data_IF_411443340554
#
_entry.id   IF_411443340554
#
_cell.length_a   1.000
_cell.length_b   1.000
_cell.length_c   1.000
_cell.angle_alpha   90.00
_cell.angle_beta   90.00
_cell.angle_gamma   90.00
#
_symmetry.space_group_name_H-M   'P 1'
#
loop_
_entity.id
_entity.type
_entity.pdbx_description
1 polymer ?
#
# COMPACT_ATOMS: atom_id res chain seq x y z
N UNK A 1 12.86 -34.91 -28.11
CA UNK A 1 14.02 -34.30 -27.40
C UNK A 1 14.47 -33.48 -27.77
N UNK A 2 14.80 -31.97 -27.18
CA UNK A 2 15.21 -30.69 -27.88
C UNK A 2 16.95 -31.29 -28.19
N UNK A 3 17.34 -30.86 -29.32
CA UNK A 3 18.81 -30.76 -29.45
C UNK A 3 19.50 -29.54 -28.27
N UNK A 4 20.51 -30.67 -27.68
CA UNK A 4 21.44 -29.64 -26.88
C UNK A 4 22.43 -29.06 -27.33
N UNK A 5 22.98 -27.54 -27.69
CA UNK A 5 23.93 -26.85 -28.37
C UNK A 5 25.05 -26.46 -27.76
N UNK A 6 25.97 -26.19 -27.91
CA UNK A 6 27.28 -25.58 -27.09
C UNK A 6 27.34 -24.42 -27.05
N UNK A 7 26.90 -23.95 -25.55
CA UNK A 7 27.08 -22.68 -25.08
C UNK A 7 28.25 -21.54 -25.66
N UNK A 8 29.34 -22.71 -25.98
CA UNK A 8 30.48 -21.45 -26.38
C UNK A 8 31.16 -21.64 -28.07
N UNK A 9 30.56 -22.33 -28.56
CA UNK A 9 30.95 -22.02 -30.22
C UNK A 9 29.60 -22.74 -30.67
N UNK A 10 28.05 -23.17 -30.15
CA UNK A 10 26.77 -23.34 -30.69
C UNK A 10 26.83 -24.99 -31.45
N UNK A 11 28.38 -25.53 -31.59
CA UNK A 11 27.87 -26.73 -32.24
C UNK A 11 27.34 -28.02 -31.22
N UNK A 12 27.03 -28.92 -32.13
CA UNK A 12 26.30 -30.24 -31.26
C UNK A 12 26.86 -30.91 -29.96
N UNK A 13 26.16 -31.07 -29.32
CA UNK A 13 26.23 -32.03 -28.51
C UNK A 13 26.00 -33.19 -28.36
N UNK A 14 26.55 -34.28 -27.84
CA UNK A 14 26.63 -35.60 -26.91
C UNK A 14 26.35 -36.13 -25.82
N UNK A 15 25.83 -36.88 -25.31
CA UNK A 15 25.34 -36.96 -23.72
C UNK A 15 27.38 -37.44 -23.21
N UNK A 16 27.43 -37.09 -22.12
CA UNK A 16 28.77 -37.27 -21.31
C UNK A 16 28.72 -37.61 -19.98
N UNK A 17 27.53 -39.08 -19.70
CA UNK A 17 27.52 -38.96 -18.32
C UNK A 17 26.76 -38.29 -17.40
N UNK A 18 26.55 -38.32 -16.44
CA UNK A 18 26.01 -37.95 -15.62
C UNK A 18 27.37 -36.88 -13.91
N UNK A 19 26.61 -35.36 -13.45
CA UNK A 19 27.33 -34.76 -12.59
C UNK A 19 26.91 -35.74 -11.31
N UNK A 20 28.07 -36.10 -9.84
CA UNK A 20 27.58 -36.20 -9.19
C UNK A 20 25.88 -36.34 -8.32
N UNK A 21 25.68 -35.00 -8.63
CA UNK A 21 23.98 -34.53 -8.30
C UNK A 21 22.71 -35.14 -9.68
N UNK A 22 23.72 -36.11 -10.17
CA UNK A 22 22.43 -36.80 -11.21
C UNK A 22 22.21 -36.25 -12.28
N UNK A 23 22.85 -34.29 -12.87
CA UNK A 23 22.36 -34.43 -13.84
C UNK A 23 23.35 -34.41 -15.19
N UNK A 24 22.69 -34.26 -16.28
CA UNK A 24 23.12 -35.10 -17.57
C UNK A 24 23.88 -33.81 -18.05
N UNK A 25 25.41 -34.73 -18.14
CA UNK A 25 26.34 -34.03 -19.13
C UNK A 25 26.51 -34.06 -20.34
N UNK A 26 26.75 -32.66 -21.37
CA UNK A 26 26.95 -32.80 -22.82
C UNK A 26 28.47 -32.48 -23.15
N UNK A 27 28.86 -33.36 -24.23
CA UNK A 27 29.99 -32.48 -24.35
C UNK A 27 30.00 -31.95 -25.84
N UNK A 28 30.25 -30.93 -26.37
CA UNK A 28 30.12 -30.87 -28.03
C UNK A 28 31.61 -31.17 -28.87
N UNK A 29 30.86 -31.81 -29.67
CA UNK A 29 31.64 -32.32 -30.70
C UNK A 29 32.35 -31.92 -31.58
N UNK A 30 32.56 -30.57 -31.34
CA UNK A 30 33.05 -29.46 -32.11
C UNK A 30 34.29 -28.83 -31.49
N UNK A 31 34.43 -28.36 -29.94
CA UNK A 31 34.87 -27.54 -29.22
C UNK A 31 35.42 -28.47 -27.93
N UNK A 32 34.98 -29.67 -27.92
CA UNK A 32 35.46 -30.52 -26.92
C UNK A 32 34.63 -30.47 -25.17
N UNK A 33 34.25 -28.61 -25.49
CA UNK A 33 33.54 -28.19 -24.12
C UNK A 33 32.45 -29.00 -23.48
N UNK A 34 32.54 -29.02 -22.09
CA UNK A 34 31.92 -30.24 -21.55
C UNK A 34 30.65 -29.08 -20.69
N UNK A 35 29.36 -29.07 -20.62
CA UNK A 35 28.39 -28.54 -20.61
C UNK A 35 27.11 -29.66 -19.84
N UNK A 36 26.41 -28.83 -18.83
CA UNK A 36 25.17 -29.03 -18.21
C UNK A 36 24.01 -28.61 -18.37
N UNK A 37 22.94 -29.26 -19.36
CA UNK A 37 21.79 -27.87 -19.28
C UNK A 37 20.95 -27.94 -18.06
N UNK A 38 21.00 -25.97 -17.61
CA UNK A 38 20.39 -25.43 -16.32
C UNK A 38 19.28 -25.90 -17.28
N UNK A 39 18.33 -26.58 -16.23
CA UNK A 39 16.84 -25.99 -16.49
C UNK A 39 16.30 -24.30 -15.82
N UNK A 40 15.65 -23.76 -16.70
CA UNK A 40 15.38 -22.80 -15.84
C UNK A 40 14.57 -22.81 -14.72
N UNK A 41 14.08 -23.18 -13.60
CA UNK A 41 13.05 -23.48 -12.34
C UNK A 41 13.18 -21.90 -11.55
N UNK A 42 13.25 -21.25 -12.28
CA UNK A 42 12.91 -19.63 -12.00
C UNK A 42 11.82 -19.24 -11.33
N UNK A 43 10.54 -20.06 -12.00
CA UNK A 43 9.32 -19.95 -11.91
C UNK A 43 8.98 -20.88 -10.51
N UNK A 44 9.41 -22.16 -10.10
CA UNK A 44 9.14 -22.92 -9.36
C UNK A 44 9.54 -22.70 -8.07
N UNK A 45 10.95 -22.10 -7.88
CA UNK A 45 11.66 -21.11 -7.09
C UNK A 45 10.60 -20.22 -6.15
N UNK A 46 9.88 -19.48 -7.56
CA UNK A 46 9.19 -18.23 -6.90
C UNK A 46 7.98 -18.48 -6.39
N UNK A 47 7.36 -19.35 -7.11
CA UNK A 47 5.82 -20.21 -6.37
C UNK A 47 6.45 -20.76 -5.18
N UNK A 48 7.85 -21.48 -4.89
CA UNK A 48 8.25 -22.19 -3.49
C UNK A 48 8.02 -21.18 -2.63
N UNK A 49 8.74 -20.06 -2.92
CA UNK A 49 8.62 -18.38 -2.04
C UNK A 49 7.72 -17.82 -1.99
N UNK A 50 7.19 -17.72 -2.91
CA UNK A 50 5.46 -16.65 -2.29
C UNK A 50 4.77 -17.90 -1.57
N UNK A 51 4.71 -18.87 -2.45
CA UNK A 51 3.69 -20.00 -1.20
C UNK A 51 4.06 -19.62 0.29
N UNK A 52 5.22 -19.65 0.29
CA UNK A 52 6.02 -19.64 1.89
C UNK A 52 5.71 -18.26 2.13
N UNK A 53 5.94 -17.19 1.66
CA UNK A 53 6.04 -15.62 1.98
C UNK A 53 4.25 -15.76 2.49
N UNK A 54 3.35 -16.34 1.76
CA UNK A 54 1.79 -15.81 2.05
C UNK A 54 1.06 -17.17 3.12
N UNK A 55 1.98 -17.78 3.38
CA UNK A 55 1.57 -18.67 4.72
C UNK A 55 2.01 -18.40 5.97
N UNK A 56 1.39 -19.73 6.53
CA UNK A 56 1.93 -19.35 7.76
C UNK A 56 3.42 -20.22 8.25
N UNK A 57 3.75 -20.32 7.39
CA UNK A 57 5.00 -21.98 7.53
C UNK A 57 6.45 -21.63 7.66
N UNK A 58 6.99 -22.14 9.17
CA UNK A 58 7.98 -21.96 8.95
C UNK A 58 9.41 -22.16 8.11
N UNK A 59 10.49 -21.47 7.87
CA UNK A 59 11.46 -21.41 6.31
C UNK A 59 11.60 -23.27 6.77
N UNK A 60 11.73 -23.85 7.99
CA UNK A 60 12.26 -25.28 8.32
C UNK A 60 11.49 -25.83 7.82
N UNK A 61 9.74 -25.89 7.91
CA UNK A 61 8.95 -27.06 7.40
C UNK A 61 9.06 -26.99 5.47
N UNK A 62 9.82 -26.09 5.30
CA UNK A 62 9.94 -25.82 3.72
C UNK A 62 10.50 -27.32 3.09
N UNK A 63 10.46 -28.09 1.66
CA UNK A 63 11.43 -28.46 1.25
C UNK A 63 12.32 -28.80 1.21
N UNK A 64 13.34 -29.38 1.90
CA UNK A 64 14.59 -29.46 2.03
C UNK A 64 15.15 -28.42 3.33
N UNK A 65 14.29 -28.72 3.98
CA UNK A 65 14.77 -27.40 5.50
C UNK A 65 15.06 -26.64 4.91
N UNK A 66 14.94 -25.43 5.94
CA UNK A 66 15.15 -23.87 6.46
C UNK A 66 16.55 -23.51 5.12
N UNK A 67 18.06 -24.06 5.35
CA UNK A 67 18.95 -23.84 5.29
C UNK A 67 18.98 -24.04 3.06
N UNK A 68 18.43 -24.92 3.07
CA UNK A 68 17.98 -25.59 1.89
C UNK A 68 17.27 -24.14 0.43
N UNK A 69 16.54 -24.50 1.48
CA UNK A 69 15.16 -23.10 1.07
C UNK A 69 15.95 -22.12 0.71
N UNK A 70 16.44 -20.99 2.22
CA UNK A 70 16.66 -19.76 2.18
C UNK A 70 18.02 -19.89 0.55
N UNK A 71 18.93 -20.76 0.43
CA UNK A 71 19.63 -20.92 -0.61
C UNK A 71 19.01 -20.72 -1.52
N UNK A 72 17.93 -21.84 -1.83
CA UNK A 72 16.71 -21.61 -3.33
C UNK A 72 16.37 -20.37 -3.58
N UNK A 73 15.77 -19.50 -2.72
CA UNK A 73 14.95 -18.26 -2.51
C UNK A 73 15.77 -16.88 -2.42
N UNK A 74 17.43 -17.06 -2.54
CA UNK A 74 17.93 -16.24 -2.09
C UNK A 74 17.63 -14.71 -2.68
N UNK A 75 18.06 -14.88 -4.48
CA UNK A 75 17.73 -14.30 -5.34
C UNK A 75 16.25 -13.38 -4.97
N UNK A 76 15.10 -14.07 -4.50
CA UNK A 76 13.98 -12.94 -4.47
C UNK A 76 14.17 -12.22 -3.61
N UNK A 77 15.08 -12.10 -2.39
CA UNK A 77 15.58 -10.73 -1.42
C UNK A 77 16.40 -9.78 -1.79
N UNK A 78 17.25 -9.88 -3.25
CA UNK A 78 18.08 -9.19 -3.84
C UNK A 78 17.61 -8.37 -4.73
N UNK A 79 16.08 -8.41 -5.11
CA UNK A 79 15.35 -7.47 -6.05
C UNK A 79 14.20 -6.77 -5.22
N UNK A 80 13.80 -5.74 -5.87
CA UNK A 80 12.51 -4.84 -5.47
C UNK A 80 11.44 -4.94 -6.27
N UNK A 81 9.92 -6.14 -6.08
CA UNK A 81 9.03 -6.36 -7.02
C UNK A 81 8.35 -4.39 -7.00
N UNK A 82 8.88 -4.26 -8.01
CA UNK A 82 7.87 -2.82 -8.26
C UNK A 82 6.83 -2.58 -8.92
N UNK A 83 5.79 -1.82 -8.99
CA UNK A 83 4.35 -1.56 -9.80
C UNK A 83 4.65 -1.29 -10.97
N UNK A 84 4.05 -2.21 -12.12
CA UNK A 84 3.78 -1.71 -12.95
C UNK A 84 3.00 -0.90 -13.79
N UNK A 85 3.35 -0.09 -14.40
CA UNK A 85 2.06 1.39 -14.38
C UNK A 85 1.26 0.30 -15.95
N UNK A 86 -0.07 0.05 -15.80
CA UNK A 86 -0.76 -0.61 -16.96
C UNK A 86 -1.78 0.55 -17.59
N UNK A 87 -1.76 1.45 -17.50
CA UNK A 87 -2.18 2.61 -18.22
C UNK A 87 -4.10 2.25 -18.24
N UNK A 88 -4.77 1.85 -17.52
CA UNK A 88 -5.51 0.95 -17.26
C UNK A 88 -6.38 2.57 -16.48
N UNK A 89 -7.87 2.40 -17.01
CA UNK A 89 -8.59 3.64 -16.81
C UNK A 89 -9.97 2.75 -15.76
N UNK A 90 -9.14 3.25 -14.50
CA UNK A 90 -10.23 2.45 -13.26
C UNK A 90 -11.52 3.16 -12.93
N UNK A 91 -12.69 2.63 -13.13
CA UNK A 91 -13.91 3.53 -12.51
C UNK A 91 -13.48 3.89 -10.86
N UNK A 92 -13.04 2.90 -9.79
CA UNK A 92 -13.20 2.84 -8.64
C UNK A 92 -11.83 2.62 -7.98
N UNK A 93 -10.98 3.75 -7.31
CA UNK A 93 -9.68 3.29 -6.86
C UNK A 93 -9.65 3.12 -5.08
N UNK A 94 -9.31 2.40 -4.66
CA UNK A 94 -9.50 2.41 -2.53
C UNK A 94 -7.66 2.71 -2.60
N UNK A 95 -7.66 3.60 -1.50
CA UNK A 95 -6.51 3.91 -1.24
C UNK A 95 -5.97 3.84 0.77
N UNK A 96 -5.18 3.39 1.40
CA UNK A 96 -4.89 3.15 2.41
C UNK A 96 -3.11 2.88 2.93
N UNK A 97 -3.00 3.02 3.31
CA UNK A 97 -1.50 3.28 4.37
C UNK A 97 -0.93 1.69 5.14
N UNK A 98 -0.47 0.81 4.79
CA UNK A 98 0.36 0.39 6.33
C UNK A 98 1.68 0.51 6.74
N UNK A 99 1.32 0.59 7.95
CA UNK A 99 2.28 0.33 8.43
C UNK A 99 3.43 -0.53 8.77
N UNK A 100 4.78 -0.36 8.52
CA UNK A 100 5.79 -1.62 8.37
C UNK A 100 6.81 -1.44 10.10
N UNK A 101 6.67 -0.16 10.06
CA UNK A 101 7.91 0.46 11.34
C UNK A 101 7.27 1.61 11.53
N UNK A 102 7.70 2.02 13.02
CA UNK A 102 7.01 3.67 13.47
C UNK A 102 7.46 4.77 12.26
N UNK A 103 8.09 4.41 11.33
CA UNK A 103 9.09 5.99 10.54
C UNK A 103 8.59 5.35 8.75
N UNK A 104 7.55 4.17 8.88
CA UNK A 104 8.22 3.43 7.81
C UNK A 104 6.66 3.00 7.35
N UNK A 105 5.92 3.80 6.27
CA UNK A 105 4.77 3.17 5.71
C UNK A 105 4.52 2.41 4.51
N UNK A 106 3.82 2.39 3.86
CA UNK A 106 3.51 1.12 2.17
C UNK A 106 2.09 1.60 2.06
N UNK A 107 1.73 3.03 1.16
CA UNK A 107 0.97 3.41 0.38
C UNK A 107 0.53 2.42 -0.49
N UNK A 108 -0.50 2.09 -0.66
CA UNK A 108 -1.08 1.28 -1.73
C UNK A 108 -2.57 2.04 -2.34
N UNK A 109 -2.56 1.68 -3.72
CA UNK A 109 -3.49 1.97 -4.35
C UNK A 109 -4.32 0.36 -4.86
N UNK A 110 -5.69 0.04 -5.16
CA UNK A 110 -6.16 -1.11 -5.23
C UNK A 110 -7.26 -0.90 -6.11
N UNK A 111 -7.86 -1.42 -7.47
CA UNK A 111 -8.98 -1.92 -7.64
C UNK A 111 -9.38 -3.29 -7.57
N UNK A 112 -10.79 -2.86 -6.64
CA UNK A 112 -11.30 -4.13 -5.84
C UNK A 112 -10.02 -5.09 -5.47
N UNK A 113 -9.80 -6.47 -5.71
CA UNK A 113 -9.16 -7.07 -5.06
C UNK A 113 -7.50 -6.80 -5.74
N UNK A 114 -7.40 -6.09 -6.95
CA UNK A 114 -6.56 -6.17 -7.63
C UNK A 114 -5.29 -5.25 -7.22
N UNK A 115 -3.98 -5.23 -6.75
CA UNK A 115 -3.05 -4.38 -6.59
C UNK A 115 -2.74 -3.58 -7.55
N UNK A 116 -3.21 -2.00 -7.82
CA UNK A 116 -2.53 -1.32 -9.04
C UNK A 116 -1.48 -0.63 -8.38
N UNK A 117 -0.58 -0.22 -7.73
CA UNK A 117 0.32 0.17 -7.28
C UNK A 117 0.74 0.68 -5.89
N UNK A 118 2.01 0.62 -5.28
CA UNK A 118 2.55 0.94 -4.04
C UNK A 118 3.74 1.86 -3.91
N UNK A 119 3.84 2.42 -3.22
CA UNK A 119 4.80 3.22 -2.89
C UNK A 119 5.49 3.34 -1.08
N UNK A 120 6.78 3.35 -1.02
CA UNK A 120 7.23 3.71 0.26
C UNK A 120 7.42 4.74 0.58
N UNK A 121 7.17 5.11 2.05
CA UNK A 121 7.17 6.53 2.51
C UNK A 121 7.42 6.68 3.98
N UNK A 122 8.07 7.55 4.02
CA UNK A 122 8.14 7.75 5.73
C UNK A 122 6.85 8.60 6.59
N UNK A 123 5.81 8.97 5.82
CA UNK A 123 4.77 9.18 6.57
C UNK A 123 3.69 9.44 5.07
N UNK A 124 2.20 9.32 5.62
CA UNK A 124 1.49 9.64 4.77
C UNK A 124 1.14 10.94 4.47
N UNK A 125 2.29 11.61 3.71
CA UNK A 125 2.06 13.36 3.47
C UNK A 125 1.97 13.72 1.46
N UNK A 126 1.41 14.37 1.32
CA UNK A 126 1.31 15.13 0.04
C UNK A 126 2.10 14.72 -0.60
N UNK A 127 3.34 14.49 -0.86
CA UNK A 127 4.48 14.15 -1.97
C UNK A 127 4.16 12.42 -1.77
N UNK A 128 4.10 11.86 -0.94
CA UNK A 128 4.22 10.55 -1.35
C UNK A 128 2.93 10.45 -1.97
N UNK A 129 1.81 10.82 -1.19
CA UNK A 129 0.34 10.20 -2.15
C UNK A 129 0.34 10.74 -3.55
N UNK A 130 0.72 11.92 -4.10
CA UNK A 130 0.98 12.31 -5.35
C UNK A 130 2.02 11.55 -6.00
N UNK A 131 3.33 10.79 -5.12
CA UNK A 131 4.27 9.87 -6.34
C UNK A 131 3.66 8.86 -6.49
N UNK A 132 2.67 8.26 -5.62
CA UNK A 132 1.89 6.65 -5.70
C UNK A 132 1.06 7.02 -6.99
N UNK A 133 0.25 8.34 -7.07
CA UNK A 133 -0.95 8.47 -7.81
C UNK A 133 -0.20 9.01 -9.43
N UNK A 134 0.33 9.77 -9.68
CA UNK A 134 1.25 10.33 -10.60
C UNK A 134 1.26 9.19 -11.94
N UNK A 135 1.46 8.06 -11.79
CA UNK A 135 1.51 6.91 -12.52
C UNK A 135 0.62 6.09 -13.08
N UNK A 136 -0.42 6.79 -12.29
CA UNK A 136 -1.97 5.86 -12.35
C UNK A 136 -2.59 6.74 -13.09
N UNK A 137 -3.90 6.29 -14.38
CA UNK A 137 -4.43 7.48 -14.64
C UNK A 137 -5.63 7.65 -13.86
N UNK A 138 -6.01 9.20 -13.60
CA UNK A 138 -7.40 9.71 -12.99
C UNK A 138 -8.30 8.81 -12.82
N UNK A 139 -9.05 8.27 -11.83
CA UNK A 139 -9.93 7.36 -11.54
C UNK A 139 -11.59 8.60 -11.81
N UNK A 140 -12.84 7.77 -11.87
CA UNK A 140 -14.08 8.08 -11.62
C UNK A 140 -14.27 8.42 -9.97
N UNK A 141 -13.83 7.58 -9.20
CA UNK A 141 -14.03 7.83 -8.05
C UNK A 141 -12.71 7.33 -7.16
N UNK A 142 -12.12 7.82 -6.01
CA UNK A 142 -11.12 7.06 -5.11
C UNK A 142 -12.15 7.29 -3.55
N UNK A 143 -11.70 6.59 -2.96
CA UNK A 143 -12.26 5.88 -1.90
C UNK A 143 -11.38 5.85 -0.73
N UNK A 144 -11.16 6.24 0.20
CA UNK A 144 -9.97 6.71 1.36
C UNK A 144 -10.67 6.98 2.53
N UNK A 145 -9.93 6.55 3.77
CA UNK A 145 -9.99 6.90 4.81
C UNK A 145 -10.00 8.15 5.26
N UNK A 146 -9.16 8.95 4.59
CA UNK A 146 -8.55 10.21 4.56
C UNK A 146 -7.36 10.70 4.61
N UNK A 147 -7.24 11.94 5.61
CA UNK A 147 -6.30 12.82 5.61
C UNK A 147 -5.70 14.08 5.17
N UNK A 148 -5.05 15.28 5.69
CA UNK A 148 -4.96 16.29 5.20
C UNK A 148 -3.86 15.91 3.97
N UNK A 149 -2.81 14.87 4.02
CA UNK A 149 -2.04 14.46 3.05
C UNK A 149 -2.70 14.12 1.45
N UNK A 150 -3.56 12.98 1.70
CA UNK A 150 -4.04 12.35 0.52
C UNK A 150 -4.96 14.25 0.15
N UNK A 151 -5.99 14.52 0.65
CA UNK A 151 -6.81 15.62 0.59
C UNK A 151 -5.91 16.85 -0.35
N UNK A 152 -4.63 16.88 -0.35
CA UNK A 152 -3.96 18.02 -1.18
C UNK A 152 -3.10 16.72 -2.20
N UNK A 153 -3.18 16.16 -1.92
CA UNK A 153 -2.85 15.03 -3.12
C UNK A 153 -3.25 14.95 -4.52
N UNK A 154 -4.77 14.54 -3.58
CA UNK A 154 -5.69 14.30 -5.09
C UNK A 154 -6.29 15.14 -5.95
N UNK A 155 -6.15 16.81 -5.19
CA UNK A 155 -6.27 17.81 -5.42
C UNK A 155 -5.94 18.45 -6.77
N UNK A 156 -4.70 17.93 -6.17
CA UNK A 156 -3.14 18.31 -7.16
C UNK A 156 -2.66 17.40 -8.52
N UNK A 157 -3.33 16.06 -7.80
CA UNK A 157 -2.68 14.68 -9.09
C UNK A 157 -3.80 14.96 -9.82
N UNK A 158 -5.44 14.31 -8.97
CA UNK A 158 -6.26 13.73 -9.86
C UNK A 158 -7.57 15.00 -9.71
N UNK A 159 -7.87 16.17 -10.24
CA UNK A 159 -8.55 17.35 -10.26
C UNK A 159 -9.77 17.15 -10.40
N UNK A 160 -9.98 16.14 -11.58
CA UNK A 160 -11.73 15.91 -11.78
C UNK A 160 -12.40 14.85 -10.98
N UNK A 161 -10.99 13.95 -10.04
CA UNK A 161 -11.61 12.49 -9.27
C UNK A 161 -12.07 12.95 -8.65
N UNK A 162 -13.57 12.46 -8.13
CA UNK A 162 -14.88 12.29 -6.76
C UNK A 162 -13.94 11.38 -5.78
N UNK A 163 -14.35 12.34 -4.85
CA UNK A 163 -13.59 11.22 -3.37
C UNK A 163 -14.63 10.73 -2.42
N UNK A 164 -14.55 9.89 -2.29
CA UNK A 164 -15.71 8.90 -1.30
C UNK A 164 -14.94 9.34 0.27
N UNK A 165 -15.13 9.53 1.14
CA UNK A 165 -14.71 9.27 2.35
C UNK A 165 -15.05 8.21 3.20
N UNK A 166 -14.40 7.51 3.78
CA UNK A 166 -15.02 5.86 4.30
C UNK A 166 -15.49 6.18 5.64
N UNK A 167 -17.13 5.94 5.60
CA UNK A 167 -18.26 6.44 6.29
C UNK A 167 -18.38 6.02 8.09
N UNK A 168 -17.31 4.88 7.52
CA UNK A 168 -16.51 3.91 8.57
C UNK A 168 -16.21 4.78 9.71
N UNK A 169 -14.58 5.28 8.91
CA UNK A 169 -13.81 5.98 9.33
C UNK A 169 -14.54 7.62 10.07
N UNK A 170 -15.23 7.74 9.31
CA UNK A 170 -16.17 9.01 9.33
C UNK A 170 -16.35 8.96 11.02
N UNK A 171 -17.27 8.19 10.94
CA UNK A 171 -17.32 7.56 12.29
C UNK A 171 -16.67 7.09 13.33
N UNK A 172 -15.38 6.46 13.09
CA UNK A 172 -14.83 6.14 13.76
C UNK A 172 -13.90 7.22 14.54
N UNK A 173 -13.89 8.72 13.56
CA UNK A 173 -13.16 9.73 13.70
C UNK A 173 -13.74 10.19 15.30
N UNK A 174 -15.52 10.35 15.10
CA UNK A 174 -16.25 10.79 16.09
C UNK A 174 -16.18 10.15 17.14
N UNK A 175 -16.24 8.79 17.44
CA UNK A 175 -16.23 7.54 18.54
C UNK A 175 -14.92 7.96 18.85
N UNK A 176 -13.64 8.60 18.26
CA UNK A 176 -12.36 8.33 19.20
C UNK A 176 -12.26 9.41 20.08
N UNK A 177 -13.46 10.77 19.69
CA UNK A 177 -13.61 12.09 20.47
C UNK A 177 -14.41 11.69 21.52
N UNK A 178 -15.86 11.52 21.17
CA UNK A 178 -17.12 10.91 21.79
C UNK A 178 -16.63 10.04 23.20
N UNK A 179 -15.95 8.84 22.66
CA UNK A 179 -15.81 7.57 23.33
C UNK A 179 -17.23 6.84 23.00
N UNK A 180 -17.07 5.33 23.25
CA UNK A 180 -18.27 4.29 23.11
C UNK A 180 -19.53 4.46 24.00
N UNK A 181 -19.25 5.72 24.94
CA UNK A 181 -20.80 5.75 26.11
C UNK A 181 -19.83 6.89 26.56
N UNK A 182 -20.71 8.33 25.95
CA UNK A 182 -20.55 9.56 26.20
C UNK A 182 -21.28 9.84 27.21
N UNK A 183 -20.58 10.46 28.09
CA UNK A 183 -21.39 11.03 29.03
C UNK A 183 -22.73 12.11 28.90
N UNK A 184 -22.25 13.53 28.17
CA UNK A 184 -22.95 14.16 28.28
C UNK A 184 -23.72 14.14 26.80
N UNK A 185 -25.52 14.27 27.13
CA UNK A 185 -26.22 14.52 26.22
C UNK A 185 -25.77 15.46 24.42
N UNK A 186 -25.16 16.40 24.31
CA UNK A 186 -24.34 16.44 23.30
C UNK A 186 -23.55 15.34 22.31
N UNK A 187 -22.63 14.56 23.66
CA UNK A 187 -21.94 13.83 23.21
C UNK A 187 -22.76 12.38 22.48
N UNK A 188 -23.60 12.19 23.17
CA UNK A 188 -24.27 11.35 22.87
C UNK A 188 -25.16 11.00 21.48
N UNK A 189 -25.92 12.48 21.59
CA UNK A 189 -26.94 12.81 20.10
C UNK A 189 -25.10 12.58 18.70
N UNK A 190 -24.43 13.37 18.90
CA UNK A 190 -23.69 13.31 17.85
C UNK A 190 -23.01 12.00 17.67
N UNK A 191 -22.67 11.02 18.77
CA UNK A 191 -21.89 9.52 18.53
C UNK A 191 -23.15 8.59 17.72
N UNK A 192 -24.40 9.31 18.07
CA UNK A 192 -25.74 8.49 17.85
C UNK A 192 -25.79 9.09 15.99
N UNK A 193 -25.30 10.11 15.69
CA UNK A 193 -25.58 10.71 14.24
C UNK A 193 -24.43 10.28 13.72
N UNK A 194 -23.21 10.21 14.16
CA UNK A 194 -22.01 9.82 13.41
C UNK A 194 -22.24 8.15 12.90
N UNK A 195 -23.22 7.32 14.04
CA UNK A 195 -22.74 6.11 13.88
C UNK A 195 -24.16 5.63 12.70
N UNK A 196 -25.30 6.77 12.85
CA UNK A 196 -25.88 6.24 10.97
C UNK A 196 -25.37 6.58 10.23
N UNK A 197 -24.43 7.03 9.81
CA UNK A 197 -23.83 7.12 8.49
C UNK A 197 -23.22 5.74 7.56
N UNK A 198 -23.24 4.92 8.86
CA UNK A 198 -23.19 3.44 7.95
C UNK A 198 -24.24 2.95 7.55
N UNK A 199 -25.21 3.24 8.11
CA UNK A 199 -26.63 2.31 7.41
C UNK A 199 -27.33 3.41 6.24
N UNK A 200 -26.83 4.69 5.83
CA UNK A 200 -27.27 5.66 4.68
C UNK A 200 -26.98 5.20 3.25
N UNK A 201 -28.25 4.41 2.43
CA UNK A 201 -28.50 3.96 1.18
C UNK A 201 -29.17 4.29 0.41
N UNK A 202 -29.92 5.82 0.71
CA UNK A 202 -30.27 6.67 -0.11
C UNK A 202 -30.22 8.36 -0.32
N UNK A 203 -30.39 9.18 -1.21
CA UNK A 203 -30.13 10.49 -1.01
C UNK A 203 -30.76 10.87 -0.13
N UNK A 204 -32.20 10.65 -0.28
CA UNK A 204 -32.82 11.08 0.71
C UNK A 204 -32.54 10.85 2.15
N UNK A 205 -31.99 9.80 2.60
CA UNK A 205 -31.61 9.67 3.75
C UNK A 205 -30.10 10.11 4.52
N UNK A 206 -29.49 10.70 3.41
CA UNK A 206 -28.44 11.33 3.22
C UNK A 206 -28.69 12.91 3.44
N UNK A 207 -30.01 13.33 3.00
CA UNK A 207 -30.42 14.85 3.09
C UNK A 207 -30.79 14.73 4.34
N UNK A 208 -31.87 14.15 5.07
CA UNK A 208 -32.38 13.51 6.47
C UNK A 208 -31.09 13.95 7.45
N UNK A 209 -30.46 12.98 7.22
CA UNK A 209 -28.95 13.08 8.17
C UNK A 209 -28.07 14.37 8.05
N UNK A 210 -27.74 15.15 6.91
CA UNK A 210 -27.34 16.16 6.80
C UNK A 210 -28.20 17.47 7.92
N UNK A 211 -29.47 17.47 7.54
CA UNK A 211 -30.37 18.05 8.30
C UNK A 211 -30.19 17.93 9.74
N UNK A 212 -30.38 16.46 10.04
CA UNK A 212 -30.34 16.83 11.32
C UNK A 212 -28.98 16.43 11.95
N UNK A 213 -27.76 17.03 11.88
CA UNK A 213 -26.41 16.84 11.95
C UNK A 213 -26.40 18.67 12.14
N UNK A 214 -26.98 19.38 11.11
CA UNK A 214 -27.11 20.88 11.60
C UNK A 214 -27.88 21.18 12.31
N UNK A 215 -29.08 20.48 12.58
CA UNK A 215 -29.58 21.09 13.71
C UNK A 215 -28.89 21.01 15.31
N UNK A 216 -28.22 19.60 15.23
CA UNK A 216 -27.49 19.23 16.24
C UNK A 216 -26.50 20.87 16.36
N UNK A 217 -25.78 21.27 15.64
CA UNK A 217 -24.38 21.94 15.55
C UNK A 217 -25.24 23.59 16.06
N UNK A 218 -26.63 23.58 15.74
CA UNK A 218 -27.48 24.99 16.03
C UNK A 218 -27.58 24.61 17.52
N UNK A 219 -28.45 23.60 17.91
CA UNK A 219 -28.77 23.35 19.02
C UNK A 219 -27.65 23.46 20.11
N UNK A 220 -26.45 23.13 20.10
CA UNK A 220 -25.85 22.90 20.83
C UNK A 220 -24.07 24.04 20.86
N UNK A 221 -23.95 25.11 20.11
CA UNK A 221 -23.80 25.73 19.28
C UNK A 221 -22.79 26.75 21.30
N UNK A 222 -23.73 27.19 21.53
CA UNK A 222 -23.30 27.64 22.82
C UNK A 222 -22.80 27.32 23.90
N UNK A 223 -23.43 25.63 24.16
CA UNK A 223 -22.65 24.96 24.88
C UNK A 223 -21.72 24.36 24.40
N UNK A 224 -20.92 24.14 23.11
CA UNK A 224 -19.42 24.21 22.52
C UNK A 224 -18.53 25.62 22.61
N UNK A 225 -19.06 26.90 23.20
CA UNK A 225 -18.01 27.52 23.21
C UNK A 225 -17.86 28.18 24.84
N UNK A 226 -18.21 27.03 25.83
CA UNK A 226 -18.25 27.37 27.06
C UNK A 226 -16.68 27.08 26.98
N UNK A 227 -15.97 27.83 28.25
CA UNK A 227 -14.56 28.20 28.58
C UNK A 227 -14.39 27.20 29.82
N UNK A 228 -13.32 26.88 30.26
CA UNK A 228 -12.79 26.54 31.59
C UNK A 228 -11.24 27.30 31.58
N UNK A 229 -10.81 27.84 33.12
CA UNK A 229 -9.64 27.93 32.90
C UNK A 229 -8.35 27.00 33.83
N UNK A 230 -7.82 26.30 33.45
CA UNK A 230 -6.94 25.63 33.20
C UNK A 230 -5.56 26.00 33.29
N UNK A 231 -4.78 26.26 34.67
CA UNK A 231 -3.43 25.95 34.75
C UNK A 231 -3.09 27.72 34.30
N UNK A 232 -4.57 28.61 34.67
CA UNK A 232 -4.24 29.93 33.83
C UNK A 232 -4.48 30.47 32.64
N UNK A 233 -5.20 29.64 31.47
CA UNK A 233 -5.21 29.81 30.28
C UNK A 233 -6.56 29.46 30.27
N UNK A 234 -7.48 30.36 29.01
CA UNK A 234 -8.66 30.09 28.72
C UNK A 234 -8.86 28.67 27.84
N UNK A 235 -9.35 27.62 27.99
CA UNK A 235 -9.55 26.25 27.05
C UNK A 235 -10.42 26.51 26.90
N UNK A 236 -11.03 25.60 25.97
CA UNK A 236 -12.90 25.41 25.84
C UNK A 236 -12.86 24.15 26.93
N UNK A 237 -13.87 24.45 27.42
CA UNK A 237 -14.77 22.96 28.25
C UNK A 237 -15.18 21.90 27.50
N UNK A 238 -14.92 22.20 26.45
CA UNK A 238 -15.78 21.05 25.58
C UNK A 238 -14.87 20.57 24.18
N UNK A 239 -13.63 21.05 24.42
CA UNK A 239 -12.52 20.28 22.72
C UNK A 239 -12.72 18.93 22.26
N UNK A 240 -12.92 18.23 23.10
CA UNK A 240 -13.25 17.03 22.32
C UNK A 240 -14.56 17.31 20.98
N UNK A 241 -15.35 17.60 21.99
CA UNK A 241 -16.84 17.94 21.21
C UNK A 241 -16.44 18.69 20.03
N UNK A 242 -15.93 20.11 20.15
CA UNK A 242 -15.92 20.88 19.28
C UNK A 242 -14.87 20.17 17.76
N UNK A 243 -13.97 19.46 18.25
CA UNK A 243 -12.99 18.63 17.27
C UNK A 243 -13.81 17.37 16.49
N UNK A 244 -15.06 16.97 17.48
CA UNK A 244 -15.30 15.35 16.54
C UNK A 244 -16.44 16.73 15.52
N UNK A 245 -17.35 17.43 15.98
CA UNK A 245 -18.27 18.67 15.40
C UNK A 245 -17.25 19.33 14.01
N UNK A 246 -15.97 19.65 14.02
CA UNK A 246 -14.93 19.74 12.99
C UNK A 246 -14.74 18.79 12.39
N UNK A 247 -14.52 17.68 12.71
CA UNK A 247 -14.30 16.91 11.30
C UNK A 247 -15.11 16.37 10.86
N UNK A 248 -16.38 16.30 10.81
CA UNK A 248 -18.21 15.78 10.59
C UNK A 248 -17.96 17.59 9.78
N UNK A 249 -17.99 18.31 10.11
CA UNK A 249 -18.39 19.97 8.91
C UNK A 249 -17.51 19.94 8.13
N UNK A 250 -16.19 19.89 7.96
CA UNK A 250 -15.48 19.18 6.75
C UNK A 250 -15.37 18.46 5.81
N UNK A 251 -16.31 17.00 6.43
CA UNK A 251 -16.36 16.17 5.03
C UNK A 251 -17.45 16.71 4.59
N UNK A 252 -18.67 17.14 5.77
CA UNK A 252 -19.94 17.76 4.98
C UNK A 252 -20.18 18.95 3.87
N UNK A 253 -19.19 19.87 4.20
CA UNK A 253 -18.96 21.12 3.66
C UNK A 253 -17.83 20.94 2.09
N UNK A 254 -16.88 19.75 2.49
CA UNK A 254 -16.34 18.82 1.45
C UNK A 254 -17.03 18.01 0.38
N UNK A 255 -18.22 18.13 0.67
CA UNK A 255 -19.23 17.07 -0.20
C UNK A 255 -18.46 15.57 -0.67
N UNK A 256 -17.71 14.82 0.34
CA UNK A 256 -17.09 13.47 0.25
C UNK A 256 -17.78 12.42 0.92
N UNK A 257 -18.85 12.58 1.90
CA UNK A 257 -19.51 11.54 2.33
C UNK A 257 -20.36 10.65 1.80
N UNK A 258 -21.17 11.47 0.79
CA UNK A 258 -22.02 10.84 -0.40
C UNK A 258 -22.03 11.06 -1.72
N UNK A 259 -20.80 10.74 -1.52
CA UNK A 259 -20.40 10.50 -3.36
C UNK A 259 -21.30 9.45 -3.98
N UNK A 260 -20.74 8.34 -2.84
CA UNK A 260 -21.65 6.75 -3.29
C UNK A 260 -22.99 7.06 -3.62
N UNK A 261 -23.51 8.10 -3.16
CA UNK A 261 -25.29 8.36 -3.72
C UNK A 261 -25.73 9.67 -4.57
N UNK A 262 -24.80 9.65 -5.33
CA UNK A 262 -24.26 10.77 -6.65
C UNK A 262 -24.85 10.29 -7.88
N UNK A 263 -26.30 10.50 -7.90
CA UNK A 263 -27.27 9.79 -9.21
C UNK A 263 -26.73 9.90 -10.57
N UNK A 264 -25.97 10.73 -11.15
CA UNK A 264 -24.32 10.89 -12.00
C UNK A 264 -23.65 9.74 -12.11
N UNK A 265 -22.75 9.23 -11.17
CA UNK A 265 -21.99 8.49 -10.76
C UNK A 265 -22.81 6.83 -10.74
N UNK A 266 -23.99 6.87 -10.26
CA UNK A 266 -24.55 5.36 -10.38
C UNK A 266 -25.45 4.89 -11.06
N UNK A 267 -25.06 5.86 -12.36
CA UNK A 267 -25.63 5.65 -13.45
C UNK A 267 -24.80 4.44 -13.90
N UNK A 268 -23.22 4.37 -13.99
CA UNK A 268 -22.58 3.15 -14.31
C UNK A 268 -22.53 2.37 -13.41
N UNK A 269 -23.37 1.85 -12.49
CA UNK A 269 -23.21 0.98 -11.12
C UNK A 269 -23.26 1.62 -9.98
N UNK A 270 -23.36 0.75 -8.78
CA UNK A 270 -23.12 0.64 -7.21
C UNK A 270 -21.61 1.37 -7.34
N UNK A 271 -21.80 2.68 -6.44
CA UNK A 271 -20.49 2.88 -5.67
C UNK A 271 -20.36 2.63 -4.19
N UNK A 272 -19.04 2.03 -3.79
CA UNK A 272 -18.46 2.30 -1.82
C UNK A 272 -18.90 3.03 -1.28
N UNK A 273 -19.36 2.58 -0.08
CA UNK A 273 -19.45 3.95 0.87
C UNK A 273 -18.09 3.93 1.69
N UNK A 274 -17.82 2.67 1.94
CA UNK A 274 -16.28 2.50 2.88
C UNK A 274 -15.05 1.50 2.00
N UNK A 275 -14.36 1.62 2.89
CA UNK A 275 -12.81 1.68 2.09
C UNK A 275 -12.52 0.09 2.68
N UNK A 276 -13.81 -0.79 3.13
CA UNK A 276 -13.29 -2.09 3.62
C UNK A 276 -12.93 -3.13 2.73
N UNK A 277 -13.17 -2.93 1.08
CA UNK A 277 -12.50 -3.87 0.13
C UNK A 277 -10.60 -3.94 0.52
N UNK A 278 -9.91 -2.21 0.83
CA UNK A 278 -8.24 -2.88 1.08
C UNK A 278 -8.13 -2.81 2.22
N UNK A 279 -9.02 -2.42 3.87
CA UNK A 279 -8.75 -2.36 5.12
C UNK A 279 -8.42 -3.77 5.63
N UNK A 280 -10.06 -4.31 5.12
CA UNK A 280 -10.54 -6.22 5.68
C UNK A 280 -10.23 -7.18 4.60
N UNK A 281 -9.61 -6.87 3.23
CA UNK A 281 -8.89 -7.69 2.33
C UNK A 281 -7.56 -7.38 2.56
N UNK A 282 -7.04 -6.51 1.85
CA UNK A 282 -5.51 -5.73 1.20
C UNK A 282 -4.69 -5.96 2.51
N UNK A 283 -4.93 -4.97 3.16
CA UNK A 283 -4.39 -4.39 4.80
C UNK A 283 -4.39 -5.53 5.83
N UNK A 284 -5.40 -6.47 5.62
CA UNK A 284 -5.69 -7.77 6.99
C UNK A 284 -4.86 -8.80 6.49
N UNK A 285 -4.42 -8.73 5.31
CA UNK A 285 -3.72 -10.23 4.65
C UNK A 285 -2.41 -9.47 4.94
N UNK A 286 -1.47 -8.49 4.36
CA UNK A 286 -0.80 -7.87 4.65
C UNK A 286 0.11 -7.52 6.12
N UNK A 287 -0.74 -7.72 7.11
CA UNK A 287 -0.92 -8.14 8.66
C UNK A 287 -0.80 -8.96 9.02
N UNK A 288 -1.57 -9.74 8.63
CA UNK A 288 -1.09 -11.23 8.22
C UNK A 288 0.35 -12.00 8.22
N UNK A 289 0.88 -11.54 6.35
CA UNK A 289 2.28 -11.57 6.09
C UNK A 289 3.27 -11.11 7.24
N UNK A 290 3.08 -9.87 7.28
CA UNK A 290 4.09 -9.54 8.61
C UNK A 290 3.98 -9.91 10.15
N UNK A 291 3.21 -10.07 10.65
CA UNK A 291 2.68 -11.11 11.89
C UNK A 291 3.19 -12.62 11.98
N UNK A 292 3.18 -13.36 10.97
CA UNK A 292 3.95 -14.50 10.47
C UNK A 292 5.01 -14.40 10.09
N UNK A 293 5.80 -13.81 9.80
CA UNK A 293 7.62 -13.06 9.44
C UNK A 293 8.37 -11.96 10.04
N UNK A 294 7.76 -12.22 11.51
CA UNK A 294 7.92 -11.57 12.50
C UNK A 294 9.86 -11.31 12.65
N UNK A 295 10.69 -12.28 12.09
CA UNK A 295 11.96 -12.23 12.42
C UNK A 295 12.86 -11.57 11.06
N UNK A 296 11.90 -11.13 10.30
CA UNK A 296 12.54 -10.66 9.06
C UNK A 296 12.96 -9.23 9.17
N UNK A 297 14.08 -8.27 8.55
CA UNK A 297 14.65 -7.46 8.64
C UNK A 297 13.74 -6.24 8.19
N UNK A 298 13.93 -4.97 8.60
CA UNK A 298 13.27 -3.80 8.12
C UNK A 298 12.77 -4.06 6.19
N UNK A 299 14.20 -4.08 6.10
CA UNK A 299 14.12 -4.23 4.40
C UNK A 299 13.55 -5.18 4.00
N UNK A 300 13.57 -6.43 4.78
CA UNK A 300 12.99 -7.66 4.06
C UNK A 300 11.47 -7.25 4.47
N UNK A 301 10.84 -7.00 5.60
CA UNK A 301 9.59 -6.77 5.59
C UNK A 301 8.78 -5.81 4.40
N UNK A 302 9.43 -4.89 4.25
CA UNK A 302 8.92 -3.81 3.13
C UNK A 302 9.30 -4.69 2.09
N UNK A 303 10.14 -5.46 1.77
CA UNK A 303 10.06 -6.41 0.19
C UNK A 303 8.85 -7.72 0.42
N UNK A 304 8.35 -7.95 1.48
CA UNK A 304 8.02 -8.98 2.00
C UNK A 304 6.24 -8.66 1.34
N UNK A 305 5.76 -7.13 2.25
CA UNK A 305 4.85 -6.23 1.52
C UNK A 305 5.37 -5.91 -0.10
N UNK A 306 5.97 -5.50 -0.68
CA UNK A 306 6.34 -5.45 -2.20
C UNK A 306 6.25 -6.98 -2.64
N UNK A 307 6.37 -7.75 -2.73
CA UNK A 307 6.50 -9.17 -3.06
C UNK A 307 4.52 -9.61 -3.01
N UNK A 308 4.41 -8.89 -1.63
CA UNK A 308 2.66 -9.26 -1.82
C UNK A 308 1.78 -9.16 -2.80
N UNK A 309 2.08 -7.23 -2.84
CA UNK A 309 1.73 -6.31 -4.09
C UNK A 309 1.43 -6.88 -5.21
N UNK A 310 3.08 -7.18 -5.71
CA UNK A 310 3.06 -7.93 -6.52
C UNK A 310 2.33 -9.00 -6.95
N UNK A 311 2.16 -10.00 -6.02
CA UNK A 311 1.58 -10.81 -6.57
C UNK A 311 0.06 -10.87 -6.77
N UNK A 312 -0.36 -10.15 -6.21
CA UNK A 312 -1.80 -9.52 -6.56
C UNK A 312 -2.11 -8.07 -7.45
N UNK A 313 -0.95 -7.84 -8.46
CA UNK A 313 -1.39 -6.42 -9.30
C UNK A 313 -1.51 -7.24 -10.28
N UNK A 314 -1.60 -8.50 -10.92
CA UNK A 314 -1.94 -9.03 -11.87
C UNK A 314 -1.13 -8.87 -13.01
N UNK A 315 0.43 -9.35 -13.03
CA UNK A 315 1.38 -9.18 -13.89
C UNK A 315 1.41 -10.36 -14.56
N UNK A 316 1.23 -10.51 -15.79
CA UNK A 316 0.87 -11.63 -16.66
C UNK A 316 2.54 -12.27 -17.00
N UNK A 317 3.67 -11.71 -16.96
CA UNK A 317 5.10 -11.56 -17.32
C UNK A 317 5.66 -13.32 -16.94
N UNK A 318 6.53 -13.49 -17.37
CA UNK A 318 7.00 -15.35 -17.11
C UNK A 318 7.94 -14.82 -15.93
N UNK A 319 8.07 -15.67 -14.88
CA UNK A 319 8.90 -15.38 -13.48
C UNK A 319 10.28 -14.93 -14.06
N UNK A 320 10.83 -15.43 -14.89
CA UNK A 320 12.11 -15.07 -15.09
C UNK A 320 12.33 -13.39 -15.97
N UNK A 321 11.26 -13.06 -16.79
CA UNK A 321 11.20 -11.78 -17.24
C UNK A 321 10.88 -10.87 -15.94
N UNK A 322 10.09 -11.10 -14.81
CA UNK A 322 9.73 -10.34 -13.93
C UNK A 322 10.85 -9.56 -12.93
N UNK A 323 11.66 -11.00 -13.18
CA UNK A 323 13.01 -11.08 -11.98
C UNK A 323 13.38 -10.16 -12.70
N UNK A 324 14.43 -9.85 -13.86
CA UNK A 324 14.98 -9.19 -15.05
C UNK A 324 14.56 -8.09 -15.07
N UNK A 325 13.00 -7.62 -14.78
CA UNK A 325 12.44 -5.67 -15.06
C UNK A 325 12.63 -5.64 -13.27
N UNK A 326 13.15 -5.89 -12.59
CA UNK A 326 13.09 -5.54 -11.00
C UNK A 326 14.58 -5.16 -10.88
N UNK A 327 14.70 -3.68 -10.31
CA UNK A 327 15.75 -3.33 -9.61
C UNK A 327 16.44 -4.12 -8.81
N UNK A 328 17.58 -4.26 -8.43
CA UNK A 328 18.21 -4.14 -7.18
C UNK A 328 18.65 -3.43 -6.15
N UNK A 329 19.31 -3.41 -5.36
CA UNK A 329 19.80 -2.26 -3.97
C UNK A 329 20.76 -1.23 -4.49
N UNK A 330 21.35 -2.11 -5.72
CA UNK A 330 22.31 -1.12 -6.35
C UNK A 330 22.47 -0.41 -7.45
N UNK A 331 20.99 -0.79 -8.15
CA UNK A 331 20.53 0.09 -9.26
C UNK A 331 19.44 1.11 -8.67
N UNK A 332 18.84 1.00 -7.26
CA UNK A 332 18.26 2.27 -6.70
C UNK A 332 19.18 2.85 -6.00
N UNK A 333 20.51 2.31 -5.48
CA UNK A 333 20.89 3.51 -4.86
C UNK A 333 22.26 4.05 -6.40
N UNK A 334 22.29 3.63 -7.26
CA UNK A 334 22.54 4.47 -8.31
C UNK A 334 21.35 5.57 -8.85
N UNK A 335 20.16 5.04 -8.57
CA UNK A 335 19.26 6.08 -9.21
C UNK A 335 19.14 7.61 -8.63
N UNK A 336 19.11 7.03 -6.92
CA UNK A 336 18.84 8.00 -5.88
C UNK A 336 20.72 9.11 -6.14
N UNK A 337 21.75 8.59 -6.18
CA UNK A 337 22.92 9.16 -6.62
C UNK A 337 22.83 10.36 -7.96
N UNK A 338 22.19 9.75 -8.66
CA UNK A 338 21.42 10.82 -10.42
C UNK A 338 20.55 11.78 -9.68
N UNK A 339 19.37 11.55 -9.13
CA UNK A 339 18.67 12.45 -8.59
C UNK A 339 19.17 13.37 -7.74
N UNK A 340 20.23 12.90 -7.00
CA UNK A 340 20.79 13.97 -5.85
C UNK A 340 21.97 14.93 -7.07
N UNK A 341 22.63 14.55 -8.05
CA UNK A 341 23.47 15.15 -9.23
C UNK A 341 22.06 16.13 -9.62
N UNK A 342 20.67 15.77 -10.10
CA UNK A 342 20.22 16.94 -10.62
C UNK A 342 20.01 18.19 -10.06
N UNK A 343 19.91 19.65 -10.41
CA UNK A 343 19.50 20.68 -10.15
C UNK A 343 18.30 20.98 -9.72
N UNK A 344 17.61 20.26 -10.59
CA UNK A 344 16.06 20.25 -10.04
C UNK A 344 15.67 19.43 -9.31
N UNK A 345 15.59 19.88 -7.64
CA UNK A 345 15.23 19.42 -6.56
C UNK A 345 14.08 19.36 -6.34
N UNK A 346 12.86 20.04 -7.00
CA UNK A 346 11.73 20.37 -6.40
C UNK A 346 11.12 18.94 -6.99
N UNK A 347 11.31 17.78 -7.51
CA UNK A 347 10.44 16.76 -8.04
C UNK A 347 10.84 15.48 -7.14
N UNK A 348 10.66 15.49 -6.16
CA UNK A 348 10.27 14.23 -5.92
C UNK A 348 11.32 13.00 -5.61
N UNK A 349 11.73 12.17 -5.13
CA UNK A 349 11.74 10.65 -5.20
C UNK A 349 11.90 9.74 -6.07
N UNK A 350 12.02 8.78 -6.29
CA UNK A 350 11.72 8.13 -7.65
C UNK A 350 10.16 7.47 -7.72
N UNK A 351 9.57 7.15 -8.51
CA UNK A 351 8.00 6.82 -8.33
C UNK A 351 7.63 5.50 -7.27
N UNK A 352 8.53 4.91 -6.82
CA UNK A 352 8.49 3.87 -6.05
C UNK A 352 8.58 4.19 -4.53
N UNK A 353 9.41 5.37 -4.32
CA UNK A 353 10.19 5.53 -3.10
C UNK A 353 10.75 6.37 -2.76
N UNK A 354 10.29 7.17 -1.37
CA UNK A 354 11.34 8.35 -0.91
C UNK A 354 12.61 7.90 -0.39
N UNK A 355 13.55 8.44 -1.08
CA UNK A 355 15.24 8.65 -0.80
C UNK A 355 15.28 8.28 0.89
N UNK A 356 14.72 9.09 1.90
CA UNK A 356 15.25 9.62 2.96
C UNK A 356 14.64 8.13 3.73
N UNK A 357 13.25 7.53 3.30
CA UNK A 357 13.32 6.27 3.91
C UNK A 357 14.60 4.76 3.08
N UNK A 358 14.28 5.06 2.18
CA UNK A 358 15.76 3.82 1.66
C UNK A 358 16.95 4.30 2.24
N UNK A 359 17.43 5.31 2.31
CA UNK A 359 18.79 5.57 2.98
C UNK A 359 18.32 4.65 4.96
N UNK A 360 17.17 5.03 5.45
CA UNK A 360 17.00 4.34 6.64
C UNK A 360 17.22 2.82 6.57
N UNK A 361 16.18 2.40 5.47
CA UNK A 361 16.82 0.57 5.48
C UNK A 361 17.77 0.22 5.12
N UNK A 362 18.79 0.67 4.71
CA UNK A 362 20.08 0.53 3.89
C UNK A 362 20.98 0.85 5.20
N UNK A 363 21.23 2.06 6.27
CA UNK A 363 21.95 1.99 6.75
C UNK A 363 21.94 1.19 8.38
N UNK A 364 22.92 0.62 9.01
CA UNK A 364 22.60 -0.11 10.20
C UNK A 364 23.07 0.32 11.48
N UNK A 365 23.34 1.93 11.81
CA UNK A 365 23.51 2.62 12.53
C UNK A 365 22.34 3.39 13.10
N UNK A 366 21.79 4.14 13.91
CA UNK A 366 20.64 4.47 14.21
C UNK A 366 20.98 6.08 13.90
N UNK A 367 19.40 6.47 12.95
CA UNK A 367 19.85 7.68 12.42
C UNK A 367 20.13 8.93 13.50
N UNK A 368 21.10 9.42 12.72
CA UNK A 368 21.83 11.08 13.76
C UNK A 368 20.94 11.60 14.03
N UNK A 369 20.60 11.61 14.97
CA UNK A 369 19.93 12.42 15.93
C UNK A 369 19.92 14.06 15.58
N UNK A 370 20.77 14.48 14.88
CA UNK A 370 20.77 15.82 14.23
C UNK A 370 20.11 16.42 12.81
N UNK A 371 19.49 15.18 12.54
CA UNK A 371 18.50 15.54 11.10
C UNK A 371 16.97 15.72 11.10
N UNK A 372 16.88 16.01 12.54
CA UNK A 372 15.09 15.89 13.25
C UNK A 372 15.20 17.68 12.94
#
# INVERSE_FOLDING_TARGET
MKAVYCPYCGGRTKRNGRTSSGSQRWRCTACGASTTVRYDDTATRLDEFLGWLLSKDSQAAMPGGGRSFRRRTAEFWEVWPMPVPDGELHRVLYVDGIWVARDLVVLICCSGERVVSWYMARSENSRAWSALMSPIPAPEVVVTDGGSGFAKAVRETWPRTRVQRCTFHAFSQVKRYTTTRPKLQAGRELYLIARDLMGIETLHQAELWVERYLDWCGFWADFLEDRTVVDGRRVYTHERLRRARSSLSSLVSAGTLFTYLDPALAKAGPLPSTNNMIEGGVNSQLRAVLRNHRGLTSVKRVKAVFWWCHAHSGDARMAREKLAAMPTDADIDFLFSVYSASPSREDGGPEWGDRAVWEDLHHRDPYPFWLD
#
